data_IF_400339345285
#
_entry.id   IF_400339345285
#
_cell.length_a   1.000
_cell.length_b   1.000
_cell.length_c   1.000
_cell.angle_alpha   90.00
_cell.angle_beta   90.00
_cell.angle_gamma   90.00
#
_symmetry.space_group_name_H-M   'P 1'
#
loop_
_entity.id
_entity.type
_entity.pdbx_description
1 polymer ?
#
# COMPACT_ATOMS: atom_id res chain seq x y z
N UNK A 1 11.88 21.74 -2.38
CA UNK A 1 10.86 20.45 -2.65
C UNK A 1 9.41 20.45 -2.95
N UNK A 2 8.84 19.77 -4.11
CA UNK A 2 7.69 19.97 -4.66
C UNK A 2 6.65 19.09 -3.88
N UNK A 3 5.27 19.45 -3.83
CA UNK A 3 4.37 18.42 -3.00
C UNK A 3 4.48 17.46 -3.56
N UNK A 4 4.86 17.10 -4.75
CA UNK A 4 4.70 15.63 -5.17
C UNK A 4 5.81 14.85 -4.51
N UNK A 5 6.79 15.47 -4.79
CA UNK A 5 8.55 14.81 -4.31
C UNK A 5 8.33 14.76 -2.80
N UNK A 6 7.16 15.73 -2.13
CA UNK A 6 7.20 15.46 -0.65
C UNK A 6 6.23 14.16 -0.05
N UNK A 7 5.18 14.42 -1.00
CA UNK A 7 4.39 13.09 -0.78
C UNK A 7 4.92 11.85 -1.32
N UNK A 8 5.96 11.37 -2.12
CA UNK A 8 6.82 10.45 -2.74
C UNK A 8 7.08 9.96 -1.64
N UNK A 9 7.99 10.80 -0.78
CA UNK A 9 9.38 10.68 0.44
C UNK A 9 8.27 10.14 1.24
N UNK A 10 7.13 10.69 1.74
CA UNK A 10 6.43 10.06 3.08
C UNK A 10 5.99 8.79 2.61
N UNK A 11 5.30 8.69 1.32
CA UNK A 11 4.98 7.26 1.00
C UNK A 11 6.05 5.89 0.77
N UNK A 12 6.91 6.65 0.81
CA UNK A 12 8.39 5.78 0.81
C UNK A 12 8.92 4.90 2.07
N UNK A 13 8.05 5.68 3.07
CA UNK A 13 8.40 5.71 4.59
C UNK A 13 8.06 3.79 4.79
N UNK A 14 6.82 4.03 4.25
CA UNK A 14 6.38 2.14 4.24
C UNK A 14 7.59 0.91 3.70
N UNK A 15 8.01 1.64 3.00
CA UNK A 15 9.33 0.41 2.72
C UNK A 15 10.07 0.33 3.62
N UNK A 16 10.83 1.60 4.04
CA UNK A 16 11.79 1.14 5.37
C UNK A 16 10.95 0.27 6.45
N UNK A 17 9.93 0.34 6.84
CA UNK A 17 9.19 -0.22 8.39
C UNK A 17 9.41 -1.65 7.96
N UNK A 18 8.76 -1.75 6.61
CA UNK A 18 8.89 -3.24 6.45
C UNK A 18 10.21 -4.07 5.88
N UNK A 19 11.30 -3.08 5.80
CA UNK A 19 12.28 -3.75 6.30
C UNK A 19 12.50 -4.18 7.56
N UNK A 20 12.46 -3.14 8.35
CA UNK A 20 12.53 -3.30 9.64
C UNK A 20 12.29 -4.46 10.59
N UNK A 21 10.69 -4.54 9.92
CA UNK A 21 9.94 -5.72 10.23
C UNK A 21 10.58 -6.60 9.53
N UNK A 22 11.19 -7.56 8.61
CA UNK A 22 11.79 -8.21 7.70
C UNK A 22 12.99 -8.56 8.71
N UNK A 23 13.72 -8.06 9.93
CA UNK A 23 14.45 -8.25 10.43
C UNK A 23 13.93 -9.10 11.92
N UNK A 24 12.83 -9.14 11.52
CA UNK A 24 11.76 -9.53 12.72
C UNK A 24 11.78 -11.30 12.77
N UNK A 25 11.42 -12.02 14.25
CA UNK A 25 11.81 -13.46 13.27
C UNK A 25 9.71 -13.96 12.98
N UNK A 26 10.00 -15.09 13.06
CA UNK A 26 8.29 -15.67 12.13
C UNK A 26 7.32 -15.55 13.62
N UNK A 27 7.43 -15.55 14.67
CA UNK A 27 6.77 -15.39 15.96
C UNK A 27 6.04 -13.62 15.94
N UNK A 28 7.11 -12.79 15.53
CA UNK A 28 6.41 -11.55 15.60
C UNK A 28 5.27 -11.09 13.88
N UNK A 29 5.91 -11.92 13.15
CA UNK A 29 4.52 -11.97 12.01
C UNK A 29 3.39 -12.35 12.49
N UNK A 30 3.42 -13.58 13.03
CA UNK A 30 2.73 -14.05 13.71
C UNK A 30 1.41 -13.49 14.59
N UNK A 31 2.34 -12.34 15.16
CA UNK A 31 1.14 -11.94 16.74
C UNK A 31 0.33 -11.26 15.97
N UNK A 32 -0.52 -11.26 16.66
CA UNK A 32 -2.05 -9.93 16.48
C UNK A 32 -1.88 -8.79 16.90
N UNK A 33 -2.07 -8.05 16.50
CA UNK A 33 -1.49 -6.36 16.52
C UNK A 33 -2.19 -5.99 17.90
N UNK A 34 -3.29 -6.80 18.10
CA UNK A 34 -4.48 -6.58 19.41
C UNK A 34 -4.86 -8.00 19.68
N UNK A 35 -5.71 -8.30 20.88
CA UNK A 35 -6.69 -9.25 21.08
C UNK A 35 -7.79 -8.99 20.18
N UNK A 36 -7.85 -10.23 19.54
CA UNK A 36 -9.11 -10.53 18.62
C UNK A 36 -8.22 -9.59 17.03
N UNK A 37 -7.51 -9.08 16.74
CA UNK A 37 -7.45 -8.08 15.95
C UNK A 37 -6.17 -9.12 14.64
N UNK A 38 -6.16 -8.28 13.83
CA UNK A 38 -5.00 -9.07 12.29
C UNK A 38 -3.64 -9.31 13.03
N UNK A 39 -2.73 -10.59 12.75
CA UNK A 39 -1.47 -10.54 12.53
C UNK A 39 -0.73 -9.49 11.83
N UNK A 40 0.59 -9.20 12.31
CA UNK A 40 1.35 -8.05 11.50
C UNK A 40 1.31 -8.75 10.01
N UNK A 41 1.70 -10.44 9.75
CA UNK A 41 1.51 -10.81 8.74
C UNK A 41 -0.14 -10.30 7.90
N UNK A 42 -1.11 -10.53 8.60
CA UNK A 42 -2.22 -9.66 7.80
C UNK A 42 -2.19 -8.46 7.27
N UNK A 43 -1.78 -7.47 8.42
CA UNK A 43 -1.24 -6.37 7.99
C UNK A 43 -0.87 -5.90 6.88
N UNK A 44 0.44 -6.15 6.58
CA UNK A 44 1.22 -5.78 5.46
C UNK A 44 0.83 -6.48 4.92
N UNK A 45 0.10 -7.57 4.39
CA UNK A 45 -0.69 -8.29 2.99
C UNK A 45 -1.77 -7.53 2.56
N UNK A 46 -2.65 -6.58 3.39
CA UNK A 46 -3.74 -6.29 2.96
C UNK A 46 -2.96 -4.22 2.41
N UNK A 47 -2.09 -4.26 2.81
CA UNK A 47 -1.41 -2.46 2.73
C UNK A 47 -0.96 -3.06 0.99
N UNK A 48 -0.28 -4.22 0.84
CA UNK A 48 0.70 -5.05 -0.59
C UNK A 48 -0.72 -4.74 -1.59
N UNK A 49 -1.76 -5.49 -0.98
CA UNK A 49 -2.93 -5.84 -2.12
C UNK A 49 -3.54 -4.50 -2.56
N UNK A 50 -3.50 -3.52 -1.82
CA UNK A 50 -4.04 -2.17 -2.04
C UNK A 50 -3.05 -1.38 -2.65
N UNK A 51 -1.46 -1.59 -2.76
CA UNK A 51 -0.68 -0.72 -3.64
C UNK A 51 -0.65 -1.64 -4.73
N UNK A 52 -0.77 -2.98 -4.99
CA UNK A 52 -1.00 -4.22 -6.15
C UNK A 52 -2.47 -3.43 -7.18
N UNK A 53 -3.38 -2.95 -6.16
CA UNK A 53 -5.08 -2.63 -6.91
C UNK A 53 -4.62 -1.39 -7.22
N UNK A 54 -4.07 -0.31 -6.45
CA UNK A 54 -4.21 1.39 -7.53
C UNK A 54 -3.07 1.68 -8.35
N UNK A 55 -2.02 0.27 -8.83
CA UNK A 55 -0.91 0.17 -9.53
C UNK A 55 -1.68 0.19 -10.38
N UNK A 56 -2.52 -1.16 -10.76
CA UNK A 56 -3.37 -1.44 -11.86
C UNK A 56 -4.62 -1.09 -12.28
N UNK A 57 -4.90 -0.20 -11.64
CA UNK A 57 -6.28 0.23 -11.89
C UNK A 57 -6.12 1.78 -11.95
N UNK A 58 -5.48 2.10 -11.32
CA UNK A 58 -5.37 3.19 -11.80
C UNK A 58 -4.02 4.20 -12.39
N UNK A 59 -2.80 3.93 -11.39
CA UNK A 59 -1.02 4.04 -11.89
C UNK A 59 -1.09 3.71 -13.39
N UNK A 60 -0.41 2.83 -13.51
CA UNK A 60 -0.56 2.03 -14.67
C UNK A 60 -0.96 2.39 -15.74
N UNK A 61 -2.46 2.89 -15.42
CA UNK A 61 -2.94 3.43 -16.25
C UNK A 61 -3.18 5.00 -16.79
N UNK A 62 -3.34 5.78 -15.97
CA UNK A 62 -2.26 6.95 -15.67
C UNK A 62 -1.50 7.13 -16.91
N UNK A 63 -0.25 6.21 -17.02
CA UNK A 63 0.84 6.31 -17.60
C UNK A 63 1.01 6.01 -19.01
N UNK A 64 -0.36 4.57 -19.25
CA UNK A 64 -1.02 4.27 -20.79
C UNK A 64 -1.48 5.50 -21.51
N UNK A 65 -2.25 6.38 -20.20
CA UNK A 65 -3.32 7.42 -21.42
C UNK A 65 -4.65 6.28 -21.32
N UNK A 66 -4.77 5.44 -20.33
CA UNK A 66 -6.20 4.57 -20.72
C UNK A 66 -6.72 4.72 -19.44
N UNK A 67 -8.43 4.73 -19.78
CA UNK A 67 -9.49 5.24 -18.52
C UNK A 67 -9.17 4.25 -17.23
N UNK A 68 -8.79 4.84 -16.67
CA UNK A 68 -9.10 4.30 -14.91
C UNK A 68 -10.46 3.40 -14.63
N UNK A 69 -10.02 2.25 -14.24
CA UNK A 69 -11.07 1.07 -13.44
C UNK A 69 -10.98 1.22 -12.54
N UNK A 70 -9.83 1.88 -11.43
CA UNK A 70 -10.58 1.88 -9.75
C UNK A 70 -12.49 2.19 -9.59
N UNK A 71 -12.75 1.18 -9.01
CA UNK A 71 -13.99 1.03 -8.59
C UNK A 71 -13.86 0.70 -6.99
N UNK A 72 -15.05 1.02 -6.52
CA UNK A 72 -15.62 0.15 -5.88
C UNK A 72 -15.61 -1.12 -5.09
N UNK A 73 -14.63 -1.60 -4.53
CA UNK A 73 -14.81 -3.28 -3.86
C UNK A 73 -15.45 -3.75 -2.98
N UNK A 74 -16.14 -4.27 -2.26
CA UNK A 74 -16.34 -4.58 -0.74
C UNK A 74 -15.05 -5.13 -0.15
N UNK A 75 -14.63 -4.24 0.69
CA UNK A 75 -13.45 -3.56 1.35
C UNK A 75 -13.87 -4.96 2.67
N UNK A 76 -14.09 -5.49 3.03
CA UNK A 76 -14.37 -6.92 3.88
C UNK A 76 -14.25 -7.80 3.37
N UNK A 77 -14.43 -7.92 1.82
CA UNK A 77 -14.28 -9.11 1.52
C UNK A 77 -12.99 -8.95 0.45
N UNK A 78 -12.64 -8.14 0.14
CA UNK A 78 -11.27 -7.96 -0.67
C UNK A 78 -10.00 -7.62 0.70
N UNK A 79 -10.35 -7.31 1.59
CA UNK A 79 -9.28 -7.32 2.87
C UNK A 79 -9.28 -9.11 3.57
N UNK A 80 -10.43 -9.39 3.44
CA UNK A 80 -9.95 -11.15 3.77
C UNK A 80 -9.76 -11.75 2.90
N UNK A 81 -9.88 -11.89 1.66
CA UNK A 81 -8.96 -12.49 0.81
C UNK A 81 -7.40 -11.97 0.59
N UNK A 82 -7.01 -11.07 1.15
CA UNK A 82 -5.90 -10.27 1.02
C UNK A 82 -5.50 -11.27 2.79
N UNK A 83 -6.17 -11.13 3.52
CA UNK A 83 -5.84 -12.30 4.77
C UNK A 83 -5.65 -13.44 4.22
N UNK A 84 -5.98 -14.36 3.04
CA UNK A 84 -6.41 -15.80 3.65
C UNK A 84 -5.03 -15.83 2.06
N UNK A 85 -4.56 -15.01 1.41
CA UNK A 85 -3.60 -14.86 0.80
C UNK A 85 -2.32 -14.81 1.38
N UNK A 86 -1.93 -14.20 2.84
CA UNK A 86 -0.98 -13.87 3.80
C UNK A 86 -0.48 -15.10 4.20
N UNK A 87 -1.26 -16.16 4.38
CA UNK A 87 -1.49 -17.48 4.62
C UNK A 87 -0.67 -18.21 3.86
N UNK A 88 -0.63 -18.20 2.75
CA UNK A 88 0.37 -19.36 1.66
C UNK A 88 1.29 -18.70 1.25
N UNK A 89 2.27 -17.34 1.65
CA UNK A 89 3.18 -16.76 1.68
C UNK A 89 3.80 -17.11 2.86
N UNK A 90 5.50 -17.17 2.92
CA UNK A 90 6.55 -17.02 3.51
C UNK A 90 6.72 -15.75 3.85
N UNK A 91 7.10 -15.54 4.92
CA UNK A 91 7.44 -13.87 4.91
C UNK A 91 8.38 -13.22 4.67
N UNK A 92 9.31 -13.99 4.02
CA UNK A 92 10.27 -13.32 3.40
C UNK A 92 9.67 -13.02 1.72
N UNK A 93 8.73 -13.73 1.35
CA UNK A 93 7.71 -13.80 0.22
C UNK A 93 7.35 -12.48 0.18
N UNK A 94 6.35 -12.38 1.54
CA UNK A 94 5.16 -11.58 1.80
C UNK A 94 5.75 -9.93 1.88
N UNK A 95 7.77 -9.93 2.48
CA UNK A 95 8.26 -8.51 2.56
C UNK A 95 8.61 -8.33 1.01
N UNK A 96 9.05 -9.24 0.20
CA UNK A 96 9.54 -8.99 -1.28
C UNK A 96 8.61 -8.23 -2.01
N UNK A 97 7.09 -8.91 -1.75
CA UNK A 97 5.97 -8.65 -2.54
C UNK A 97 5.73 -7.47 -2.20
N UNK A 98 5.67 -7.08 -0.80
CA UNK A 98 5.31 -5.57 -0.46
C UNK A 98 5.96 -4.67 -1.15
N UNK A 99 7.61 -4.65 -0.77
CA UNK A 99 8.34 -3.81 -1.16
C UNK A 99 8.41 -3.60 -3.04
N UNK A 100 8.05 -4.57 -3.64
CA UNK A 100 8.24 -4.69 -5.11
C UNK A 100 6.47 -3.74 -5.48
N UNK A 101 5.97 -4.09 -4.98
CA UNK A 101 4.21 -3.04 -5.21
C UNK A 101 4.55 -1.62 -4.84
N UNK A 102 4.97 -1.49 -3.72
CA UNK A 102 4.98 -0.17 -3.11
C UNK A 102 6.32 0.55 -4.59
N UNK A 103 7.28 0.53 -4.27
CA UNK A 103 8.43 0.51 -5.67
C UNK A 103 7.81 0.51 -7.17
N UNK A 104 7.13 -0.69 -7.37
CA UNK A 104 6.27 -0.21 -8.64
C UNK A 104 5.05 1.60 -8.73
N UNK A 105 4.68 1.31 -7.31
CA UNK A 105 3.56 2.57 -7.75
C UNK A 105 4.79 4.02 -7.71
N UNK A 106 5.44 3.63 -6.59
CA UNK A 106 6.38 5.43 -6.64
C UNK A 106 7.00 5.17 -7.70
N UNK A 107 7.89 4.40 -8.08
CA UNK A 107 8.49 4.85 -9.91
C UNK A 107 7.22 5.16 -10.80
N UNK A 108 6.51 4.73 -10.68
CA UNK A 108 5.26 5.03 -11.82
C UNK A 108 4.37 6.48 -11.28
N UNK A 109 4.44 6.98 -10.17
CA UNK A 109 4.33 7.93 -10.14
C UNK A 109 5.44 9.21 -9.92
N UNK A 110 6.76 8.73 -9.75
CA UNK A 110 7.82 9.65 -9.85
C UNK A 110 7.94 9.92 -11.60
N UNK A 111 8.03 8.69 -12.49
CA UNK A 111 7.91 8.96 -13.78
C UNK A 111 6.88 9.85 -14.22
N UNK A 112 6.07 9.96 -13.86
CA UNK A 112 4.27 10.56 -14.01
C UNK A 112 4.71 12.18 -14.66
N UNK A 113 4.42 12.35 -16.19
CA UNK A 113 4.86 14.12 -16.10
C UNK A 113 4.09 15.16 -15.46
N UNK A 114 4.34 16.10 -14.65
CA UNK A 114 3.59 16.92 -13.81
C UNK A 114 2.35 17.57 -14.02
N UNK A 115 1.74 17.58 -15.66
CA UNK A 115 0.80 17.83 -16.56
C UNK A 115 -0.12 16.72 -16.27
N UNK A 116 0.40 15.43 -15.95
CA UNK A 116 -0.41 14.10 -15.66
C UNK A 116 -0.64 14.22 -14.40
N UNK A 117 0.39 14.67 -13.64
CA UNK A 117 0.15 14.18 -11.71
C UNK A 117 -0.61 15.06 -11.44
N UNK A 118 -0.83 16.67 -11.65
CA UNK A 118 -1.85 17.63 -11.16
C UNK A 118 -3.39 17.28 -12.48
N UNK A 119 -3.81 16.27 -12.90
CA UNK A 119 -4.72 15.94 -13.94
C UNK A 119 -6.08 15.99 -12.44
N UNK A 120 -7.21 15.78 -12.93
CA UNK A 120 -7.97 14.69 -12.22
C UNK A 120 -8.69 14.08 -13.14
N UNK A 121 -8.69 12.88 -12.96
CA UNK A 121 -9.02 11.79 -13.49
C UNK A 121 -10.66 11.12 -13.17
N UNK A 122 -11.43 10.40 -13.89
CA UNK A 122 -12.58 9.94 -13.72
C UNK A 122 -12.30 8.39 -13.11
N UNK A 123 -12.65 8.05 -11.97
CA UNK A 123 -12.39 6.22 -11.94
C UNK A 123 -13.45 5.70 -12.62
N UNK A 124 -13.45 4.12 -12.07
CA UNK A 124 -14.52 3.31 -12.77
C UNK A 124 -15.94 3.59 -12.62
N UNK A 125 -16.37 4.30 -11.27
CA UNK A 125 -17.65 4.39 -10.90
C UNK A 125 -18.07 5.48 -11.29
N UNK A 126 -16.84 6.86 -12.00
CA UNK A 126 -17.64 8.05 -11.98
C UNK A 126 -17.25 9.25 -11.31
N UNK A 127 -16.60 8.55 -10.11
CA UNK A 127 -16.10 9.63 -9.68
C UNK A 127 -14.54 10.15 -9.25
N UNK A 128 -14.01 11.44 -9.18
CA UNK A 128 -12.49 12.22 -9.09
C UNK A 128 -11.70 11.47 -8.53
N UNK A 129 -10.87 11.17 -9.40
CA UNK A 129 -9.59 10.28 -8.98
C UNK A 129 -7.90 11.62 -8.88
N UNK A 130 -7.71 11.81 -8.00
CA UNK A 130 -6.62 12.44 -7.72
C UNK A 130 -5.26 12.12 -7.06
N UNK A 131 -3.80 11.86 -8.22
CA UNK A 131 -3.16 11.16 -7.55
C UNK A 131 -2.42 11.77 -6.23
N UNK A 132 -2.20 13.55 -6.56
CA UNK A 132 -2.10 13.84 -4.93
C UNK A 132 -2.90 13.59 -3.86
N UNK A 133 -4.18 13.27 -4.10
CA UNK A 133 -4.90 12.95 -3.01
C UNK A 133 -5.10 11.68 -2.71
N UNK A 134 -4.91 10.52 -3.48
CA UNK A 134 -4.48 9.28 -3.42
C UNK A 134 -3.63 9.01 -2.44
N UNK A 135 -2.34 9.43 -3.08
CA UNK A 135 -1.28 9.74 -1.94
C UNK A 135 -1.32 10.31 -1.15
N UNK A 136 -1.90 11.21 -0.43
CA UNK A 136 -2.21 11.76 0.99
C UNK A 136 -3.10 10.73 2.11
N UNK A 137 -4.02 10.03 1.25
CA UNK A 137 -4.87 8.71 1.63
C UNK A 137 -4.40 8.10 2.03
N UNK A 138 -3.84 7.59 1.26
CA UNK A 138 -3.17 6.16 1.44
C UNK A 138 -1.51 6.37 2.59
N UNK A 139 -0.97 7.87 2.26
CA UNK A 139 0.22 8.08 3.63
C UNK A 139 -0.48 7.95 5.02
N UNK A 140 -1.55 8.53 5.18
CA UNK A 140 -2.31 8.95 6.33
C UNK A 140 -2.82 7.10 6.78
N UNK A 141 -3.53 6.28 6.21
CA UNK A 141 -3.96 4.42 6.31
C UNK A 141 -2.35 4.14 6.19
N UNK A 142 -1.28 4.10 6.11
CA UNK A 142 -0.24 3.85 6.19
C UNK A 142 0.43 4.12 7.91
N UNK A 143 0.16 5.40 8.06
CA UNK A 143 0.62 5.50 9.65
C UNK A 143 -0.62 5.41 10.39
N UNK A 144 -2.00 4.52 9.78
CA UNK A 144 -2.53 4.16 10.84
C UNK A 144 -2.19 2.87 11.33
N UNK A 145 -1.93 2.35 10.30
CA UNK A 145 -1.67 0.76 10.45
C UNK A 145 -0.40 0.79 11.05
N UNK A 146 0.77 1.79 10.60
CA UNK A 146 2.24 1.52 11.18
C UNK A 146 2.13 2.51 12.67
N UNK A 147 0.94 2.72 13.19
CA UNK A 147 0.91 3.16 15.11
C UNK A 147 0.58 1.72 15.63
N UNK A 148 -0.04 1.26 14.80
CA UNK A 148 -0.76 -0.24 15.49
C UNK A 148 0.53 -1.73 15.23
N UNK A 149 1.23 -1.56 13.91
CA UNK A 149 2.22 -2.34 14.20
C UNK A 149 3.67 -2.14 15.21
N UNK A 150 3.82 -0.47 15.42
CA UNK A 150 4.55 -0.48 16.77
C UNK A 150 4.45 -0.89 17.89
N UNK A 151 3.11 -1.38 18.12
CA UNK A 151 2.18 -1.53 19.44
C UNK A 151 2.95 -3.26 19.93
N UNK A 152 3.49 -3.21 18.90
CA UNK A 152 3.72 -4.73 18.86
C UNK A 152 5.19 -5.19 19.73
N UNK A 153 5.75 -5.71 20.35
CA UNK A 153 6.84 -5.96 21.17
C UNK A 153 7.40 -6.65 19.59
N UNK A 154 8.69 -5.96 19.67
CA UNK A 154 9.89 -6.24 18.66
C UNK A 154 10.72 -7.03 19.27
N UNK A 155 11.28 -8.40 18.51
CA UNK A 155 12.08 -9.18 19.52
C UNK A 155 13.36 -8.81 19.22
N UNK A 156 14.20 -8.16 19.88
CA UNK A 156 16.02 -8.62 19.15
C UNK A 156 16.44 -8.86 19.09
#
# INVERSE_FOLDING_TARGET
MSDKQQLLNEYSAWIGKVREFAEQEEGYWSTPIAVGKWTVRDVVCHIMRWDEYFYTEAIAKISTGDALTVRHVDYDTFNEESRQYAKTLSTEALVDQTITAREKLIRAIEAMPETSYELRYTDGDGHPFEVAQFMRDFIWHDNHHLAQLNQVLQVG
#
